data_IF_736261796196
#
_entry.id   IF_736261796196
#
_cell.length_a   1.000
_cell.length_b   1.000
_cell.length_c   1.000
_cell.angle_alpha   90.00
_cell.angle_beta   90.00
_cell.angle_gamma   90.00
#
_symmetry.space_group_name_H-M   'P 1'
#
loop_
_entity.id
_entity.type
_entity.pdbx_description
1 polymer ?
#
# COMPACT_ATOMS: atom_id res chain seq x y z
N UNK A 1 -10.79 -5.03 -24.17
CA UNK A 1 -10.72 -4.03 -23.26
C UNK A 1 -9.19 -4.44 -22.45
N UNK A 2 -8.26 -4.71 -23.10
CA UNK A 2 -6.71 -5.15 -22.70
C UNK A 2 -5.86 -4.36 -22.07
N UNK A 3 -5.90 -3.34 -22.62
CA UNK A 3 -5.10 -2.18 -22.35
C UNK A 3 -5.35 -1.63 -21.00
N UNK A 4 -6.54 -1.93 -20.34
CA UNK A 4 -6.84 -1.29 -18.88
C UNK A 4 -6.09 -1.85 -18.00
N UNK A 5 -6.18 -3.62 -17.65
CA UNK A 5 -5.45 -4.08 -16.79
C UNK A 5 -4.04 -4.47 -16.88
N UNK A 6 -3.45 -3.91 -18.39
CA UNK A 6 -1.92 -4.27 -18.36
C UNK A 6 -0.98 -3.17 -17.93
N UNK A 7 -2.17 -1.75 -17.53
CA UNK A 7 -2.06 -0.50 -16.85
C UNK A 7 -2.01 -0.32 -15.67
N UNK A 8 -2.75 -0.90 -14.94
CA UNK A 8 -2.86 -1.34 -13.63
C UNK A 8 -1.84 -2.36 -13.29
N UNK A 9 -1.43 -3.46 -13.73
CA UNK A 9 -0.16 -4.38 -13.43
C UNK A 9 1.04 -3.80 -13.22
N UNK A 10 1.55 -2.64 -14.05
CA UNK A 10 2.75 -2.00 -14.25
C UNK A 10 2.53 -0.74 -13.22
N UNK A 11 1.64 -0.62 -12.84
CA UNK A 11 1.09 0.41 -11.92
C UNK A 11 1.58 0.07 -10.16
N UNK A 12 0.85 -1.44 -10.58
CA UNK A 12 1.07 -2.15 -8.88
C UNK A 12 2.49 -2.89 -8.87
N UNK A 13 2.90 -3.12 -10.02
CA UNK A 13 5.06 -3.65 -10.12
C UNK A 13 5.55 -2.21 -9.65
N UNK A 14 5.49 -1.32 -10.13
CA UNK A 14 5.90 0.13 -9.55
C UNK A 14 5.82 0.33 -7.79
N UNK A 15 4.36 -0.05 -7.31
CA UNK A 15 4.38 0.56 -5.97
C UNK A 15 4.89 -0.95 -5.36
N UNK A 16 4.96 -1.82 -5.66
CA UNK A 16 6.09 -3.23 -4.92
C UNK A 16 7.21 -2.82 -4.88
N UNK A 17 7.87 -2.00 -5.75
CA UNK A 17 9.33 -1.49 -5.87
C UNK A 17 9.20 -0.82 -5.06
N UNK A 18 8.87 0.49 -4.86
CA UNK A 18 8.74 1.28 -3.67
C UNK A 18 8.48 1.06 -2.97
N UNK A 19 7.74 -0.01 -2.31
CA UNK A 19 7.29 -0.74 -1.28
C UNK A 19 9.31 -1.18 -0.10
N UNK A 20 9.45 -1.89 -1.51
CA UNK A 20 10.20 -2.83 -1.08
C UNK A 20 12.20 -1.64 -0.55
N UNK A 21 11.94 -0.74 -1.39
CA UNK A 21 12.86 0.72 -1.60
C UNK A 21 12.80 1.37 -0.28
N UNK A 22 11.69 1.29 0.14
CA UNK A 22 11.07 2.37 1.31
C UNK A 22 11.33 1.39 2.82
N UNK A 23 11.18 0.10 2.64
CA UNK A 23 11.54 -1.03 3.56
C UNK A 23 12.54 -1.02 3.80
N UNK A 24 13.71 -1.51 2.89
CA UNK A 24 15.10 -1.69 3.02
C UNK A 24 16.10 -0.11 3.92
N UNK A 25 14.99 1.02 3.84
CA UNK A 25 15.87 1.71 4.82
C UNK A 25 16.00 2.11 6.03
N UNK A 26 16.98 2.17 6.39
CA UNK A 26 17.20 2.46 8.32
C UNK A 26 16.67 3.36 8.83
N UNK A 27 16.32 4.34 8.55
CA UNK A 27 15.57 5.25 9.24
C UNK A 27 14.05 4.78 9.60
N UNK A 28 13.82 4.62 10.67
CA UNK A 28 12.64 4.55 11.21
C UNK A 28 11.32 5.44 10.68
N UNK A 29 11.70 6.32 10.95
CA UNK A 29 10.90 7.90 11.17
C UNK A 29 10.40 8.48 9.71
N UNK A 30 11.99 7.98 8.82
CA UNK A 30 11.70 8.47 7.29
C UNK A 30 10.93 7.51 6.61
N UNK A 31 11.05 6.46 7.09
CA UNK A 31 10.40 4.95 6.86
C UNK A 31 9.01 5.12 6.79
N UNK A 32 8.50 5.32 8.02
CA UNK A 32 6.81 5.57 8.72
C UNK A 32 6.47 6.65 7.51
N UNK A 33 6.87 7.58 7.31
CA UNK A 33 6.24 8.32 6.39
C UNK A 33 6.26 8.63 5.19
N UNK A 34 7.59 7.76 4.35
CA UNK A 34 7.45 7.68 3.01
C UNK A 34 5.91 6.59 2.91
N UNK A 35 6.10 5.11 3.48
CA UNK A 35 4.81 4.34 3.88
C UNK A 35 3.58 5.04 3.74
N UNK A 36 3.53 6.46 4.75
CA UNK A 36 2.29 6.68 4.05
C UNK A 36 2.01 7.69 3.35
N UNK A 37 2.83 8.26 2.65
CA UNK A 37 2.86 8.73 1.31
C UNK A 37 2.31 7.88 0.23
N UNK A 38 3.16 6.30 0.21
CA UNK A 38 2.70 5.28 -0.47
C UNK A 38 1.75 4.75 -0.33
N UNK A 39 0.73 4.89 0.67
CA UNK A 39 -0.46 4.44 0.99
C UNK A 39 -1.60 5.46 0.43
N UNK A 40 -1.30 6.85 0.07
CA UNK A 40 -2.26 7.67 0.08
C UNK A 40 -2.07 7.59 -1.61
N UNK A 41 -0.83 7.82 -2.36
CA UNK A 41 -0.79 7.17 -3.74
C UNK A 41 -1.30 6.01 -3.85
N UNK A 42 -1.14 4.93 -3.60
CA UNK A 42 -2.27 3.93 -3.67
C UNK A 42 -3.62 4.21 -3.71
N UNK A 43 -4.16 4.48 -2.75
CA UNK A 43 -5.80 5.22 -2.44
C UNK A 43 -6.50 6.15 -3.42
N UNK A 44 -5.17 7.07 -3.91
CA UNK A 44 -5.57 7.70 -5.45
C UNK A 44 -5.49 7.25 -6.47
N UNK A 45 -4.62 6.21 -6.94
CA UNK A 45 -3.96 5.63 -8.24
C UNK A 45 -5.36 4.53 -8.28
N UNK A 46 -5.80 3.48 -7.27
CA UNK A 46 -6.27 2.73 -7.70
C UNK A 46 -7.73 2.80 -6.97
N UNK A 47 -8.13 4.25 -6.69
CA UNK A 47 -9.53 4.47 -6.13
C UNK A 47 -10.10 3.39 -4.87
N UNK A 48 -9.02 2.84 -3.92
CA UNK A 48 -9.55 2.06 -3.02
C UNK A 48 -10.54 2.82 -1.87
N UNK A 49 -11.99 2.27 -1.56
CA UNK A 49 -12.88 2.65 -1.28
C UNK A 49 -12.08 3.18 0.48
N UNK A 50 -12.29 3.93 1.08
CA UNK A 50 -12.20 4.11 2.62
C UNK A 50 -13.03 4.34 3.40
N UNK A 51 -14.05 4.68 2.47
CA UNK A 51 -15.49 4.84 3.40
C UNK A 51 -16.48 3.79 2.91
N UNK A 52 -17.34 2.95 3.78
CA UNK A 52 -18.38 2.19 3.95
C UNK A 52 -17.81 1.00 3.41
N UNK A 53 -18.84 -0.30 3.86
CA UNK A 53 -18.43 -1.46 4.08
C UNK A 53 -18.54 -2.48 3.10
N UNK A 54 -19.99 -2.12 2.16
CA UNK A 54 -19.82 -2.76 0.85
C UNK A 54 -19.06 -2.61 -0.03
N UNK A 55 -19.16 -1.13 0.07
CA UNK A 55 -17.79 -0.82 -1.35
C UNK A 55 -16.39 -1.28 -1.23
N UNK A 56 -15.63 -1.42 0.01
CA UNK A 56 -14.73 -2.35 0.43
C UNK A 56 -14.60 -3.65 0.24
N UNK A 57 -15.68 -3.94 0.32
CA UNK A 57 -15.86 -5.91 0.41
C UNK A 57 -15.76 -6.11 -1.18
N UNK A 58 -16.34 -5.34 -1.96
CA UNK A 58 -16.37 -5.45 -3.87
C UNK A 58 -15.04 -5.12 -4.41
N UNK A 59 -14.63 -4.18 -4.01
CA UNK A 59 -13.50 -3.47 -4.14
C UNK A 59 -12.28 -4.70 -4.27
N UNK A 60 -12.41 -5.14 -2.76
CA UNK A 60 -11.17 -6.30 -2.37
C UNK A 60 -11.49 -7.45 -3.07
N UNK A 61 -12.82 -7.94 -3.08
CA UNK A 61 -13.08 -9.26 -3.91
C UNK A 61 -12.68 -9.08 -5.49
N UNK A 62 -12.62 -8.12 -6.06
CA UNK A 62 -12.38 -7.82 -7.45
C UNK A 62 -10.60 -7.64 -7.89
N UNK A 63 -9.62 -6.86 -6.70
CA UNK A 63 -8.65 -6.90 -6.61
C UNK A 63 -7.57 -7.40 -5.55
N UNK A 64 -7.50 -8.43 -5.40
CA UNK A 64 -6.96 -9.08 -3.73
C UNK A 64 -5.59 -8.55 -3.88
N UNK A 65 -4.79 -8.51 -5.37
CA UNK A 65 -3.57 -8.16 -5.27
C UNK A 65 -2.97 -6.84 -5.08
N UNK A 66 -3.93 -5.91 -5.14
CA UNK A 66 -3.70 -4.38 -4.67
C UNK A 66 -3.99 -4.76 -3.16
N UNK A 67 -5.05 -4.53 -2.81
CA UNK A 67 -5.49 -5.53 -1.54
C UNK A 67 -4.26 -5.72 -0.69
N UNK A 68 -3.75 -6.74 -1.16
CA UNK A 68 -2.34 -7.38 -0.49
C UNK A 68 -1.45 -6.30 -0.08
N UNK A 69 -0.65 -5.62 -0.97
CA UNK A 69 -0.06 -4.91 -0.88
C UNK A 69 -0.66 -4.05 0.03
N UNK A 70 -1.83 -3.24 -0.64
CA UNK A 70 -1.70 -1.94 0.64
C UNK A 70 -1.67 -2.14 1.75
N UNK A 71 -2.25 -3.48 2.22
CA UNK A 71 -2.41 -3.94 3.53
C UNK A 71 -0.58 -4.54 4.44
N UNK A 72 0.00 -4.84 3.55
CA UNK A 72 1.73 -4.90 3.85
C UNK A 72 2.06 -3.10 3.89
N UNK A 73 2.15 -2.61 3.18
CA UNK A 73 2.49 -1.16 3.59
C UNK A 73 1.21 -0.27 4.78
N UNK A 74 0.12 -0.60 4.97
CA UNK A 74 -0.45 0.11 6.15
C UNK A 74 0.54 -0.85 7.25
N UNK A 75 0.13 -1.69 7.33
CA UNK A 75 1.25 -3.00 8.51
C UNK A 75 2.69 -2.58 8.98
N UNK A 76 3.47 -2.37 7.95
CA UNK A 76 4.71 -2.18 7.98
C UNK A 76 4.79 -0.60 8.33
N UNK A 77 3.53 0.45 7.82
CA UNK A 77 3.78 1.86 8.93
C UNK A 77 3.48 2.17 10.32
N UNK A 78 2.06 0.94 10.90
CA UNK A 78 2.25 0.97 12.03
C UNK A 78 3.26 -0.17 12.95
N UNK A 79 3.91 -0.71 12.48
CA UNK A 79 5.19 -1.09 13.61
C UNK A 79 5.76 -0.10 14.21
N UNK A 80 5.03 -0.08 15.42
CA UNK A 80 5.52 0.58 16.03
C UNK A 80 7.00 0.69 16.33
N UNK A 81 8.19 1.68 16.26
CA UNK A 81 9.30 1.76 16.94
C UNK A 81 8.97 0.84 18.47
N UNK A 82 9.64 -0.46 18.34
CA UNK A 82 9.59 -1.07 19.89
C UNK A 82 10.02 -0.29 20.82
N UNK A 83 9.07 -0.44 22.31
CA UNK A 83 9.42 -1.40 23.04
C UNK A 83 11.08 -1.81 23.20
N UNK A 84 11.89 -1.04 22.43
CA UNK A 84 13.38 -1.50 22.92
C UNK A 84 13.89 -0.15 23.83
N UNK A 85 13.35 0.07 25.29
CA UNK A 85 13.91 0.96 25.80
C UNK A 85 12.18 0.92 27.30
N UNK A 86 12.64 -0.72 27.61
CA UNK A 86 12.12 -0.43 29.18
C UNK A 86 12.13 -1.43 29.49
#
# INVERSE_FOLDING_TARGET
MILHEAVERDRLKQFELRFEDIKSGNNKAIKAARLAVLQDDMEQVFKIPLIGKECAYEFRSDNPEIMRLYRQVVRERDVKPDAIFR
#
